data_IF_224217326866
#
_entry.id   IF_224217326866
#
_cell.length_a   1.000
_cell.length_b   1.000
_cell.length_c   1.000
_cell.angle_alpha   90.00
_cell.angle_beta   90.00
_cell.angle_gamma   90.00
#
_symmetry.space_group_name_H-M   'P 1'
#
loop_
_entity.id
_entity.type
_entity.pdbx_description
1 polymer ?
#
# COMPACT_ATOMS: atom_id res chain seq x y z
N UNK A 1 6.74 -20.59 -32.63
CA UNK A 1 7.26 -20.21 -31.32
C UNK A 1 6.61 -19.27 -30.90
N UNK A 2 5.53 -19.33 -29.48
CA UNK A 2 5.03 -18.16 -29.04
C UNK A 2 6.05 -16.91 -28.86
N UNK A 3 6.27 -15.99 -29.77
CA UNK A 3 6.60 -14.63 -29.15
C UNK A 3 6.26 -13.54 -28.65
N UNK A 4 6.89 -13.67 -27.17
CA UNK A 4 6.78 -12.54 -25.82
C UNK A 4 7.63 -11.92 -25.80
N UNK A 5 7.46 -10.29 -25.90
CA UNK A 5 8.36 -9.21 -25.64
C UNK A 5 8.12 -8.60 -24.65
N UNK A 6 9.33 -7.93 -23.84
CA UNK A 6 9.05 -7.36 -22.76
C UNK A 6 10.05 -6.05 -22.92
N UNK A 7 9.02 -4.74 -23.44
CA UNK A 7 9.02 -3.04 -23.68
C UNK A 7 9.31 -2.40 -22.68
N UNK A 8 10.28 -1.79 -22.59
CA UNK A 8 10.50 -0.59 -21.43
C UNK A 8 9.89 0.55 -22.17
N UNK A 9 8.44 1.09 -20.98
CA UNK A 9 7.92 2.51 -21.30
C UNK A 9 8.00 3.33 -20.18
N UNK A 10 7.67 4.68 -20.35
CA UNK A 10 7.76 5.38 -19.36
C UNK A 10 6.09 6.24 -19.79
N UNK A 11 5.14 5.50 -20.99
CA UNK A 11 3.86 5.84 -21.11
C UNK A 11 3.09 5.53 -20.15
N UNK A 12 2.99 6.26 -18.74
CA UNK A 12 1.90 6.03 -18.02
C UNK A 12 1.00 6.08 -18.27
N UNK A 13 0.16 6.79 -19.69
CA UNK A 13 -1.37 6.56 -20.09
C UNK A 13 -1.67 5.59 -20.00
N UNK A 14 -0.73 4.62 -21.05
CA UNK A 14 -0.94 3.04 -21.41
C UNK A 14 -0.91 2.27 -20.54
N UNK A 15 -0.16 2.15 -19.64
CA UNK A 15 0.13 1.46 -18.04
C UNK A 15 -1.56 2.02 -17.32
N UNK A 16 -1.49 3.36 -17.15
CA UNK A 16 -3.16 3.43 -16.17
C UNK A 16 -4.25 3.07 -17.08
N UNK A 17 -4.23 2.60 -18.01
CA UNK A 17 -5.38 1.85 -18.63
C UNK A 17 -5.19 0.58 -18.29
N UNK A 18 -3.91 -0.21 -18.46
CA UNK A 18 -4.30 -1.57 -18.06
C UNK A 18 -4.19 -1.60 -16.61
N UNK A 19 -3.79 -1.04 -15.70
CA UNK A 19 -3.86 -0.88 -14.77
C UNK A 19 -5.35 -0.53 -13.87
N UNK A 20 -6.00 0.50 -14.82
CA UNK A 20 -7.53 0.34 -14.23
C UNK A 20 -8.23 -0.82 -14.30
N UNK A 21 -7.85 -1.71 -15.23
CA UNK A 21 -8.80 -3.34 -15.52
C UNK A 21 -8.26 -4.06 -14.22
N UNK A 22 -6.91 -3.94 -14.43
CA UNK A 22 -6.06 -4.56 -12.92
C UNK A 22 -6.88 -4.56 -11.95
N UNK A 23 -6.86 -3.87 -11.32
CA UNK A 23 -8.03 -3.51 -10.19
C UNK A 23 -9.17 -3.46 -10.09
N UNK A 24 -10.13 -3.49 -11.40
CA UNK A 24 -11.20 -4.58 -11.48
C UNK A 24 -11.02 -6.20 -11.21
N UNK A 25 -9.83 -6.86 -10.95
CA UNK A 25 -9.67 -8.43 -10.77
C UNK A 25 -9.53 -8.04 -9.25
N UNK A 26 -9.12 -7.24 -8.57
CA UNK A 26 -8.86 -7.49 -7.34
C UNK A 26 -9.71 -7.78 -6.72
N UNK A 27 -9.42 -8.87 -5.07
CA UNK A 27 -10.35 -9.38 -4.45
C UNK A 27 -10.24 -8.83 -3.27
N UNK A 28 -9.51 -7.47 -3.18
CA UNK A 28 -9.70 -6.77 -1.78
C UNK A 28 -8.70 -5.48 -2.60
N UNK A 29 -8.84 -4.20 -1.37
CA UNK A 29 -8.26 -3.11 -1.93
C UNK A 29 -6.50 -3.31 -1.84
N UNK A 30 -6.02 -2.90 -2.99
CA UNK A 30 -4.60 -2.79 -2.95
C UNK A 30 -4.19 -1.17 -1.84
N UNK A 31 -3.12 -1.46 -1.07
CA UNK A 31 -2.18 -0.47 -0.30
C UNK A 31 -1.62 0.76 -1.01
N UNK A 32 -2.53 1.64 -0.68
CA UNK A 32 -1.99 2.88 -0.99
C UNK A 32 -0.69 3.51 -1.01
N UNK A 33 0.22 2.83 -0.04
CA UNK A 33 1.54 3.20 0.19
C UNK A 33 2.23 2.20 -0.94
N UNK A 34 1.74 1.33 -1.25
CA UNK A 34 2.70 0.26 -2.45
C UNK A 34 2.48 0.45 -3.79
N UNK A 35 1.40 0.92 -3.88
CA UNK A 35 0.60 1.62 -5.16
C UNK A 35 2.06 2.78 -5.19
N UNK A 36 2.11 3.79 -4.44
CA UNK A 36 2.03 5.14 -4.94
C UNK A 36 3.54 5.31 -4.24
N UNK A 37 4.36 4.26 -3.53
CA UNK A 37 5.85 4.30 -3.40
C UNK A 37 6.59 3.43 -3.95
N UNK A 38 6.15 2.16 -4.25
CA UNK A 38 7.05 1.10 -4.98
C UNK A 38 6.76 0.81 -6.32
N UNK A 39 5.42 0.47 -6.67
CA UNK A 39 4.86 0.71 -7.90
C UNK A 39 5.29 1.63 -8.53
N UNK A 40 5.06 2.75 -8.02
CA UNK A 40 4.98 4.17 -8.59
C UNK A 40 6.75 4.66 -9.01
N UNK A 41 7.47 3.94 -8.35
CA UNK A 41 8.86 4.70 -8.62
C UNK A 41 9.42 3.02 -9.41
N UNK A 42 9.19 1.84 -9.83
CA UNK A 42 9.44 0.88 -10.50
C UNK A 42 9.77 1.30 -12.06
N UNK A 43 10.25 0.39 -12.39
CA UNK A 43 10.41 0.38 -14.26
C UNK A 43 8.94 -0.23 -14.95
N UNK A 44 7.93 0.28 -15.69
CA UNK A 44 7.14 -0.38 -16.01
C UNK A 44 7.45 -0.76 -17.81
N UNK A 45 7.50 -2.02 -17.90
CA UNK A 45 7.43 -2.79 -19.21
C UNK A 45 5.86 -3.41 -19.78
N UNK A 46 6.00 -3.07 -20.86
CA UNK A 46 4.56 -3.96 -22.22
C UNK A 46 4.90 -4.70 -22.41
N UNK A 47 3.90 -5.83 -22.14
CA UNK A 47 3.87 -7.04 -22.43
C UNK A 47 3.19 -6.94 -24.01
N UNK A 48 4.22 -7.99 -24.93
CA UNK A 48 3.77 -7.95 -26.43
C UNK A 48 3.70 -9.28 -26.43
N UNK A 49 3.17 -9.84 -27.55
CA UNK A 49 2.13 -10.98 -28.36
C UNK A 49 2.41 -10.78 -29.38
N UNK A 50 3.04 -11.39 -30.45
CA UNK A 50 2.88 -10.85 -31.83
C UNK A 50 2.80 -9.74 -32.40
N UNK A 51 3.37 -8.71 -31.62
CA UNK A 51 3.21 -7.29 -31.71
C UNK A 51 2.20 -6.83 -31.84
N UNK A 52 1.36 -7.75 -30.38
CA UNK A 52 0.16 -6.61 -29.77
C UNK A 52 0.17 -6.54 -28.40
N UNK A 53 0.10 -5.43 -27.88
CA UNK A 53 0.06 -5.16 -26.60
C UNK A 53 -0.78 -6.17 -25.75
N UNK A 54 -0.52 -7.01 -24.92
CA UNK A 54 -1.59 -7.41 -24.01
C UNK A 54 -1.71 -7.68 -22.56
N UNK A 55 -0.75 -6.81 -22.31
CA UNK A 55 -0.25 -6.41 -20.66
C UNK A 55 0.65 -5.49 -20.38
N UNK A 56 0.49 -5.27 -19.13
CA UNK A 56 2.47 -4.55 -18.34
C UNK A 56 2.82 -5.31 -17.32
N UNK A 57 4.04 -5.23 -16.89
CA UNK A 57 4.69 -5.47 -15.78
C UNK A 57 5.65 -3.77 -14.96
N UNK A 58 5.69 -3.97 -13.96
CA UNK A 58 6.24 -3.18 -13.15
C UNK A 58 7.39 -3.88 -12.37
N UNK A 59 8.70 -3.66 -12.23
CA UNK A 59 9.81 -4.27 -12.32
C UNK A 59 10.61 -2.88 -11.02
N UNK A 60 10.85 -3.26 -9.85
CA UNK A 60 12.10 -2.33 -9.28
C UNK A 60 13.54 -2.67 -9.59
N UNK A 61 14.22 -1.56 -8.80
CA UNK A 61 15.53 -1.70 -9.45
C UNK A 61 16.52 -3.11 -8.97
N UNK A 62 15.66 -4.09 -8.22
CA UNK A 62 16.56 -4.72 -8.14
C UNK A 62 16.12 -6.06 -8.98
N UNK A 63 15.37 -5.98 -9.72
CA UNK A 63 14.55 -7.12 -10.19
C UNK A 63 13.61 -8.18 -9.40
N UNK A 64 12.91 -6.98 -8.71
CA UNK A 64 11.62 -8.03 -8.08
C UNK A 64 10.49 -7.46 -8.90
N UNK A 65 9.32 -8.24 -9.56
CA UNK A 65 8.46 -8.11 -9.87
C UNK A 65 7.27 -7.03 -8.87
N UNK A 66 6.70 -6.31 -9.03
CA UNK A 66 6.22 -5.53 -8.52
C UNK A 66 4.26 -5.73 -8.50
N UNK A 67 3.96 -5.72 -9.87
CA UNK A 67 2.73 -5.51 -10.49
C UNK A 67 3.05 -6.16 -12.00
N UNK A 68 1.50 -6.99 -12.14
CA UNK A 68 1.63 -7.67 -13.49
C UNK A 68 0.31 -7.85 -13.91
N UNK A 69 -0.44 -7.52 -15.14
CA UNK A 69 -1.56 -7.50 -15.56
C UNK A 69 -0.98 -8.20 -17.06
N UNK A 70 -2.16 -8.89 -17.19
CA UNK A 70 -2.30 -9.70 -19.06
C UNK A 70 -4.09 -9.91 -19.24
N UNK A 71 -4.31 -9.14 -20.12
CA UNK A 71 -5.66 -8.90 -21.07
C UNK A 71 -6.35 -10.35 -20.47
N UNK A 72 -8.01 -10.54 -20.37
CA UNK A 72 -8.69 -11.82 -20.04
C UNK A 72 -8.10 -12.73 -21.09
N UNK A 73 -7.84 -12.07 -22.66
CA UNK A 73 -7.56 -13.96 -23.76
C UNK A 73 -6.32 -14.15 -23.29
N UNK A 74 -5.68 -13.44 -22.62
CA UNK A 74 -4.26 -13.87 -22.48
C UNK A 74 -3.87 -14.30 -20.92
N UNK A 75 -5.11 -14.46 -19.96
CA UNK A 75 -4.28 -14.96 -18.93
C UNK A 75 -3.77 -16.34 -18.58
N UNK A 76 -4.14 -17.23 -19.52
CA UNK A 76 -3.37 -18.72 -19.91
C UNK A 76 -2.13 -18.47 -19.91
N UNK A 77 -1.36 -17.53 -20.52
CA UNK A 77 -0.02 -17.39 -20.81
C UNK A 77 0.84 -16.87 -19.50
N UNK A 78 0.01 -16.64 -18.46
CA UNK A 78 0.61 -16.01 -17.18
C UNK A 78 2.14 -16.61 -16.78
N UNK A 79 1.73 -18.30 -16.65
CA UNK A 79 3.33 -18.49 -16.50
C UNK A 79 4.47 -18.65 -17.69
N UNK A 80 4.15 -18.89 -18.57
CA UNK A 80 4.82 -18.53 -19.48
C UNK A 80 5.32 -17.44 -20.01
N UNK A 81 5.10 -16.38 -19.44
CA UNK A 81 4.97 -14.49 -18.92
C UNK A 81 6.46 -14.68 -18.24
N UNK A 82 5.71 -15.09 -16.99
CA UNK A 82 6.57 -15.50 -15.81
C UNK A 82 8.07 -15.86 -15.81
N UNK A 83 7.77 -17.01 -16.67
CA UNK A 83 9.45 -17.99 -17.00
C UNK A 83 9.97 -16.90 -18.14
N UNK A 84 9.58 -16.61 -18.98
CA UNK A 84 10.28 -15.62 -19.71
C UNK A 84 10.79 -14.36 -19.21
N UNK A 85 9.98 -14.06 -17.93
CA UNK A 85 10.73 -12.64 -16.85
C UNK A 85 11.84 -12.90 -16.25
N UNK A 86 12.23 -14.32 -15.88
CA UNK A 86 13.36 -14.74 -15.64
C UNK A 86 14.15 -15.35 -16.20
N UNK A 87 13.98 -16.24 -17.41
CA UNK A 87 15.00 -16.58 -17.84
C UNK A 87 15.58 -15.85 -18.91
N UNK A 88 15.26 -14.17 -19.27
CA UNK A 88 15.51 -12.83 -19.86
C UNK A 88 16.58 -12.22 -18.48
N UNK A 89 16.25 -12.40 -17.98
CA UNK A 89 16.73 -12.08 -15.96
C UNK A 89 16.76 -10.66 -15.99
N UNK A 90 15.13 -10.41 -16.08
CA UNK A 90 14.64 -9.33 -15.83
C UNK A 90 13.98 -9.48 -14.55
N UNK A 91 13.78 -10.87 -14.10
CA UNK A 91 13.34 -10.25 -12.49
C UNK A 91 14.06 -12.17 -11.63
N UNK A 92 14.16 -11.52 -10.87
CA UNK A 92 14.97 -12.85 -9.56
C UNK A 92 13.69 -12.93 -8.72
N UNK A 93 13.17 -12.15 -8.62
CA UNK A 93 12.25 -12.11 -6.65
C UNK A 93 10.60 -11.36 -7.47
N UNK A 94 9.94 -11.40 -6.57
CA UNK A 94 8.69 -10.93 -6.53
C UNK A 94 7.81 -10.25 -5.54
N UNK A 95 7.51 -8.82 -5.37
CA UNK A 95 6.92 -8.72 -4.28
C UNK A 95 5.35 -8.16 -4.66
N UNK A 96 4.68 -9.43 -3.97
CA UNK A 96 3.12 -9.58 -4.88
C UNK A 96 1.68 -9.61 -3.58
N UNK A 97 0.78 -9.27 -3.76
CA UNK A 97 -0.47 -9.33 -2.86
C UNK A 97 -0.80 -10.11 -3.17
N UNK A 98 -1.55 -11.11 -2.05
CA UNK A 98 -2.65 -12.20 -2.60
C UNK A 98 -3.90 -11.75 -3.16
N UNK A 99 -4.13 -10.28 -3.67
CA UNK A 99 -5.55 -10.19 -4.31
C UNK A 99 -5.20 -10.27 -5.48
N UNK A 100 -3.87 -10.57 -5.98
CA UNK A 100 -3.38 -11.11 -7.58
C UNK A 100 -3.20 -12.68 -7.61
N UNK A 101 -4.76 -13.61 -7.50
CA UNK A 101 -4.37 -14.87 -7.85
C UNK A 101 -3.50 -14.99 -8.89
N UNK A 102 -3.72 -14.88 -10.11
CA UNK A 102 -3.01 -15.36 -10.99
C UNK A 102 -1.96 -15.02 -11.25
N UNK A 103 -1.41 -14.21 -10.70
CA UNK A 103 0.15 -13.56 -10.87
C UNK A 103 0.53 -14.41 -9.76
N UNK A 104 0.14 -14.28 -8.63
CA UNK A 104 0.62 -14.84 -7.63
C UNK A 104 0.69 -16.08 -7.86
N UNK A 105 0.12 -17.06 -8.07
CA UNK A 105 0.10 -18.34 -8.49
C UNK A 105 1.15 -18.77 -9.47
N UNK A 106 1.22 -18.07 -10.31
CA UNK A 106 2.06 -18.01 -11.50
C UNK A 106 3.49 -18.08 -10.65
N UNK A 107 3.89 -16.96 -9.85
CA UNK A 107 5.07 -16.63 -9.43
C UNK A 107 5.64 -17.68 -8.29
N UNK A 108 4.32 -18.26 -7.66
CA UNK A 108 4.56 -19.39 -6.50
C UNK A 108 5.08 -20.65 -7.42
N UNK A 109 4.67 -21.00 -8.75
CA UNK A 109 4.74 -22.18 -9.38
C UNK A 109 6.60 -22.08 -9.79
N UNK A 110 6.85 -20.87 -10.09
CA UNK A 110 9.07 -20.90 -10.26
C UNK A 110 9.49 -20.51 -8.54
N UNK A 111 8.93 -20.67 -7.80
CA UNK A 111 9.05 -19.91 -6.02
C UNK A 111 10.44 -21.16 -5.73
N UNK A 112 11.67 -20.51 -5.06
CA UNK A 112 12.71 -21.52 -3.91
C UNK A 112 12.02 -20.91 -2.62
N UNK A 113 11.28 -19.95 -2.52
CA UNK A 113 11.01 -19.45 -1.07
C UNK A 113 10.44 -18.75 -1.38
N UNK A 114 9.43 -17.80 0.21
CA UNK A 114 8.38 -16.98 0.52
C UNK A 114 8.15 -16.57 1.59
N UNK A 115 8.26 -15.42 1.89
CA UNK A 115 8.04 -15.07 3.11
C UNK A 115 7.24 -13.33 3.02
N UNK A 116 6.09 -13.55 4.26
CA UNK A 116 5.19 -12.38 4.14
C UNK A 116 6.27 -10.97 4.49
N UNK A 117 5.52 -10.08 3.85
CA UNK A 117 6.20 -8.80 4.31
C UNK A 117 5.71 -8.34 4.72
N UNK A 118 3.86 -7.36 4.66
CA UNK A 118 3.06 -6.78 4.79
C UNK A 118 1.76 -7.45 4.97
N UNK A 119 1.37 -7.10 5.82
CA UNK A 119 -0.49 -7.33 6.27
C UNK A 119 -1.14 -6.19 5.66
N UNK A 120 -2.20 -6.46 5.55
CA UNK A 120 -3.30 -5.40 4.81
C UNK A 120 -4.04 -5.41 5.57
N UNK A 121 -4.75 -4.71 5.42
CA UNK A 121 -6.59 -4.21 6.75
C UNK A 121 -7.29 -3.74 6.01
N UNK A 122 -8.59 -4.41 5.90
CA UNK A 122 -10.18 -3.48 6.00
C UNK A 122 -10.71 -3.43 7.19
N UNK A 123 -11.10 -2.60 6.93
CA UNK A 123 -12.09 -2.38 8.37
C UNK A 123 -13.26 -3.07 8.49
N UNK A 124 -13.45 -3.44 10.02
CA UNK A 124 -15.28 -4.29 10.22
C UNK A 124 -16.34 -3.56 10.06
N UNK A 125 -16.21 -2.05 10.22
CA UNK A 125 -17.56 -1.35 10.12
C UNK A 125 -18.09 -1.79 11.80
N UNK A 126 -17.26 -2.59 12.70
CA UNK A 126 -17.96 -2.48 14.14
C UNK A 126 -17.92 -1.21 14.64
N UNK A 127 -19.26 -0.84 15.61
CA UNK A 127 -19.51 0.00 16.30
C UNK A 127 -18.18 0.39 17.22
N UNK A 128 -18.17 1.65 17.27
CA UNK A 128 -16.94 1.82 18.09
C UNK A 128 -17.96 2.96 19.34
N UNK A 129 -17.24 2.58 20.59
CA UNK A 129 -17.34 2.99 22.13
C UNK A 129 -17.00 4.58 21.72
N UNK A 130 -17.85 4.94 22.12
CA UNK A 130 -17.56 6.70 21.80
C UNK A 130 -17.28 7.13 23.60
N UNK A 131 -17.05 6.60 24.11
CA UNK A 131 -16.92 6.59 25.51
C UNK A 131 -15.40 7.18 25.93
N UNK A 132 -14.72 6.78 25.01
CA UNK A 132 -13.28 6.80 24.95
C UNK A 132 -12.51 7.55 23.76
N UNK A 133 -13.15 8.60 23.28
CA UNK A 133 -12.60 8.85 21.81
C UNK A 133 -11.43 9.70 22.22
N UNK A 134 -10.12 9.94 21.60
CA UNK A 134 -9.30 10.93 21.72
C UNK A 134 -9.37 11.63 20.99
N UNK A 135 -9.40 13.24 21.75
CA UNK A 135 -9.47 14.45 21.15
C UNK A 135 -8.14 14.30 19.82
N UNK A 136 -8.89 14.58 18.90
CA UNK A 136 -7.87 15.01 17.67
C UNK A 136 -7.57 16.30 17.03
N UNK A 137 -7.32 17.13 16.32
CA UNK A 137 -7.17 17.86 15.35
C UNK A 137 -6.51 18.29 14.09
N UNK A 138 -7.22 18.92 13.17
CA UNK A 138 -6.10 19.53 11.61
C UNK A 138 -5.31 19.76 11.83
N UNK A 139 -4.29 18.91 11.11
CA UNK A 139 -2.61 19.88 11.20
C UNK A 139 -3.07 21.10 10.01
N UNK A 140 -3.01 22.37 10.93
CA UNK A 140 -2.57 23.48 10.08
C UNK A 140 -1.35 23.84 9.40
N UNK A 141 -1.22 24.27 8.59
CA UNK A 141 0.68 24.86 7.59
C UNK A 141 1.60 25.35 9.09
N UNK A 142 0.79 25.52 10.33
CA UNK A 142 1.76 26.52 11.49
C UNK A 142 2.13 25.29 12.33
N UNK A 143 1.81 24.01 11.88
CA UNK A 143 2.65 22.94 12.76
C UNK A 143 3.13 21.92 12.15
N UNK A 144 3.24 22.53 10.56
CA UNK A 144 4.17 21.04 9.42
C UNK A 144 5.67 21.20 10.17
N UNK A 145 6.61 22.27 10.80
CA UNK A 145 7.65 22.19 10.86
C UNK A 145 7.40 20.89 12.30
N UNK A 146 6.91 21.21 13.21
CA UNK A 146 6.79 20.11 14.76
C UNK A 146 6.34 18.81 14.24
N UNK A 147 5.41 19.12 13.37
CA UNK A 147 5.27 17.30 12.99
C UNK A 147 6.51 16.66 12.04
N UNK A 148 7.37 17.54 10.99
CA UNK A 148 8.26 17.22 10.77
C UNK A 148 9.51 16.27 11.68
N UNK A 149 9.53 17.45 13.09
CA UNK A 149 10.36 17.13 14.19
C UNK A 149 9.54 16.17 14.94
N UNK A 150 8.43 15.95 14.96
CA UNK A 150 8.08 14.86 15.69
C UNK A 150 8.22 13.29 14.98
N UNK A 151 8.07 13.26 13.54
CA UNK A 151 8.53 12.27 12.36
C UNK A 151 9.80 12.01 12.52
N UNK A 152 10.77 12.72 12.72
CA UNK A 152 12.00 12.37 12.56
C UNK A 152 12.30 12.03 14.39
N UNK A 153 11.47 12.75 15.08
CA UNK A 153 12.31 12.36 16.67
C UNK A 153 11.49 10.82 16.92
N UNK A 154 10.58 10.52 16.77
CA UNK A 154 9.42 9.60 17.25
C UNK A 154 9.48 8.58 15.90
N UNK A 155 9.44 8.57 14.80
CA UNK A 155 9.14 7.32 13.65
C UNK A 155 10.55 7.42 13.22
N UNK A 156 11.79 8.08 13.33
CA UNK A 156 12.67 8.08 12.30
C UNK A 156 12.70 8.32 10.38
N UNK A 157 11.32 8.77 10.67
CA UNK A 157 11.15 9.27 9.19
C UNK A 157 11.61 11.24 9.09
N UNK A 158 12.68 11.57 8.18
CA UNK A 158 13.08 12.54 7.82
C UNK A 158 12.24 13.56 6.41
N UNK A 159 11.50 13.97 6.90
CA UNK A 159 10.36 14.42 5.27
C UNK A 159 11.49 15.24 4.69
N UNK A 160 12.40 14.89 3.56
CA UNK A 160 12.76 15.55 2.79
C UNK A 160 12.08 16.03 1.18
N UNK A 161 11.39 15.12 0.99
CA UNK A 161 10.34 15.88 -0.50
C UNK A 161 8.67 16.21 -0.22
N UNK A 162 8.43 16.61 1.09
CA UNK A 162 7.57 17.62 1.10
C UNK A 162 6.16 16.42 1.80
N UNK A 163 6.32 15.19 2.10
CA UNK A 163 5.36 14.48 2.62
C UNK A 163 4.46 15.15 3.40
N UNK A 164 4.88 15.98 4.60
CA UNK A 164 3.89 16.68 5.42
C UNK A 164 2.82 17.65 5.20
N UNK A 165 3.52 18.51 3.86
CA UNK A 165 2.81 20.02 3.45
C UNK A 165 2.10 19.33 2.27
N UNK A 166 2.11 17.72 1.19
CA UNK A 166 1.13 17.11 1.34
C UNK A 166 0.30 16.53 1.73
N UNK A 167 0.17 16.25 2.89
CA UNK A 167 -0.96 15.76 3.85
C UNK A 167 -1.56 16.99 4.45
N UNK A 168 -0.92 18.15 4.76
CA UNK A 168 -1.28 19.21 5.46
C UNK A 168 -2.73 20.17 4.31
N UNK A 169 -2.15 19.60 2.65
CA UNK A 169 -3.07 21.03 1.83
C UNK A 169 -3.85 19.98 1.45
N UNK A 170 -3.58 18.23 1.60
CA UNK A 170 -5.26 17.68 1.49
C UNK A 170 -6.22 17.40 2.44
N UNK A 171 -5.63 18.20 3.59
CA UNK A 171 -6.52 18.20 5.34
C UNK A 171 -6.39 16.98 5.59
N UNK A 172 -5.55 15.75 5.40
CA UNK A 172 -5.40 13.94 5.38
C UNK A 172 -4.62 13.98 7.03
N UNK A 173 -3.82 15.26 7.56
CA UNK A 173 -3.08 14.85 8.55
C UNK A 173 -3.89 15.12 9.78
N UNK A 174 -3.96 14.83 10.83
CA UNK A 174 -4.64 14.92 12.49
C UNK A 174 -3.13 14.48 13.36
N UNK A 175 -3.77 15.67 14.85
CA UNK A 175 -3.23 15.37 15.54
C UNK A 175 -3.64 15.29 16.90
N UNK A 176 -2.88 14.37 17.88
CA UNK A 176 -3.76 14.61 19.40
C UNK A 176 -2.53 15.49 20.01
N UNK A 177 -2.78 16.17 21.10
CA UNK A 177 -2.17 16.40 22.09
C UNK A 177 -2.28 16.74 23.38
N UNK A 178 -1.41 16.50 24.12
CA UNK A 178 -1.57 16.59 25.57
C UNK A 178 -0.64 17.78 25.74
N UNK A 179 -0.82 18.91 26.49
CA UNK A 179 -0.73 20.23 26.98
C UNK A 179 -0.40 20.67 25.34
N UNK A 180 1.29 20.92 25.26
CA UNK A 180 1.46 21.51 24.16
C UNK A 180 2.71 20.37 23.13
N UNK A 181 2.36 19.13 24.02
CA UNK A 181 2.86 18.46 22.97
C UNK A 181 2.24 17.37 22.23
N UNK A 182 2.62 17.17 21.05
CA UNK A 182 2.06 15.70 20.27
C UNK A 182 2.31 14.73 21.19
N UNK A 183 1.45 13.86 21.07
CA UNK A 183 1.12 12.52 21.52
C UNK A 183 1.49 11.58 20.74
N UNK A 184 0.53 11.90 19.18
CA UNK A 184 -0.18 11.01 17.75
C UNK A 184 -0.12 11.63 17.03
N UNK A 185 -0.03 11.78 16.11
CA UNK A 185 -0.59 11.69 14.39
C UNK A 185 -1.63 10.62 14.33
N UNK A 186 -2.09 11.04 13.00
CA UNK A 186 -3.46 10.31 12.21
C UNK A 186 -3.15 10.71 10.87
N UNK A 187 -3.44 9.69 9.59
CA UNK A 187 -3.64 9.83 8.87
C UNK A 187 -5.37 9.44 8.56
N UNK A 188 -5.56 10.49 6.96
CA UNK A 188 -7.05 9.49 6.52
C UNK A 188 -6.59 10.08 4.85
N UNK A 189 -6.12 9.66 4.15
CA UNK A 189 -5.19 9.84 2.73
C UNK A 189 -6.48 9.17 1.82
N UNK A 190 -7.14 10.10 1.24
CA UNK A 190 -8.29 9.58 0.19
C UNK A 190 -7.08 9.11 -1.02
N UNK A 191 -8.08 8.10 -1.12
CA UNK A 191 -7.37 7.04 -2.28
C UNK A 191 -7.77 7.86 -3.68
N UNK A 192 -6.47 8.33 -4.97
CA UNK A 192 -7.08 8.72 -5.64
C UNK A 192 -7.23 7.99 -7.07
N UNK A 193 -7.00 6.23 -6.78
CA UNK A 193 -7.28 4.99 -7.72
C UNK A 193 -8.12 4.10 -7.60
N UNK A 194 -8.66 3.77 -6.39
CA UNK A 194 -9.56 3.19 -5.61
C UNK A 194 -10.56 4.15 -4.65
N UNK A 195 -11.29 4.99 -5.69
CA UNK A 195 -11.91 5.71 -4.93
C UNK A 195 -13.11 5.29 -3.72
N UNK A 196 -13.20 4.05 -3.39
CA UNK A 196 -14.32 3.63 -2.48
C UNK A 196 -13.25 3.37 -1.50
N UNK A 197 -11.82 3.88 -0.75
CA UNK A 197 -11.28 3.49 -0.37
C UNK A 197 -10.83 4.67 0.35
N UNK A 198 -10.00 4.81 1.45
CA UNK A 198 -9.06 5.70 2.15
C UNK A 198 -7.94 5.05 3.19
N UNK A 199 -7.15 5.65 3.04
CA UNK A 199 -5.59 4.63 3.62
C UNK A 199 -5.41 5.41 5.15
N UNK A 200 -5.96 4.45 6.42
CA UNK A 200 -5.62 5.34 7.60
C UNK A 200 -3.93 4.93 8.10
N UNK A 201 -3.52 5.87 8.57
CA UNK A 201 -2.02 5.58 9.29
C UNK A 201 -2.24 6.37 10.73
N UNK A 202 -1.24 5.39 11.63
CA UNK A 202 -0.87 6.46 12.81
C UNK A 202 0.81 6.15 13.23
N UNK A 203 1.27 7.25 14.13
CA UNK A 203 2.22 7.15 14.59
C UNK A 203 2.33 7.68 16.15
N UNK A 204 2.75 7.01 17.35
CA UNK A 204 2.37 7.49 18.69
C UNK A 204 4.11 8.12 19.01
N UNK A 205 4.02 9.01 19.79
CA UNK A 205 5.24 9.46 20.45
C UNK A 205 5.87 8.51 21.15
N UNK A 206 7.42 8.29 21.11
CA UNK A 206 8.13 7.35 21.69
C UNK A 206 7.51 6.96 23.40
N UNK A 207 7.43 8.06 23.99
CA UNK A 207 7.12 8.17 25.06
C UNK A 207 5.74 7.83 25.55
N UNK A 208 4.87 8.13 24.89
CA UNK A 208 3.56 7.63 24.99
C UNK A 208 2.60 6.83 24.90
N UNK A 209 3.62 5.48 24.39
CA UNK A 209 3.36 4.23 23.60
C UNK A 209 2.87 3.44 24.89
N UNK A 210 1.87 2.00 23.87
CA UNK A 210 2.04 1.36 25.07
C UNK A 210 0.53 1.93 26.33
N UNK A 211 -0.14 2.85 25.12
CA UNK A 211 -1.18 3.21 26.46
C UNK A 211 -2.54 3.62 25.67
N UNK A 212 -2.61 2.68 24.63
CA UNK A 212 -4.10 2.29 23.50
C UNK A 212 -3.91 3.51 22.49
N UNK A 213 -2.79 4.57 22.60
CA UNK A 213 -3.38 5.82 21.92
C UNK A 213 -3.54 5.43 20.12
N UNK A 214 -2.79 4.56 19.55
CA UNK A 214 -2.34 4.03 18.45
C UNK A 214 -3.80 3.47 17.51
N UNK A 215 -4.67 2.86 18.90
CA UNK A 215 -5.83 2.40 18.76
C UNK A 215 -6.73 3.39 18.47
N UNK A 216 -6.86 3.97 19.16
CA UNK A 216 -8.20 5.03 19.83
C UNK A 216 -7.40 5.72 18.30
N UNK A 217 -6.03 6.69 17.75
CA UNK A 217 -6.53 7.21 16.84
C UNK A 217 -6.61 6.84 15.56
N UNK A 218 -6.00 5.19 15.37
CA UNK A 218 -7.02 4.70 14.10
C UNK A 218 -8.47 4.64 14.37
N UNK A 219 -8.98 4.52 15.18
CA UNK A 219 -10.52 4.79 14.85
C UNK A 219 -11.27 5.73 15.19
N UNK A 220 -10.29 6.91 15.16
CA UNK A 220 -10.80 8.15 14.76
C UNK A 220 -10.88 8.41 13.35
N UNK A 221 -9.56 7.93 12.69
CA UNK A 221 -9.33 7.83 11.40
C UNK A 221 -10.19 7.14 10.50
N UNK A 222 -10.38 5.74 11.23
CA UNK A 222 -11.83 4.88 10.41
C UNK A 222 -12.90 5.75 10.71
N UNK A 223 -13.26 6.56 11.50
CA UNK A 223 -14.31 7.43 10.92
C UNK A 223 -14.65 8.59 10.45
N UNK A 224 -13.08 9.11 10.36
CA UNK A 224 -12.90 10.11 9.38
C UNK A 224 -13.57 9.64 7.81
N UNK A 225 -12.76 8.76 7.59
CA UNK A 225 -13.12 7.79 6.37
C UNK A 225 -14.58 7.50 5.97
N UNK A 226 -14.85 6.99 6.92
CA UNK A 226 -16.48 6.79 6.39
C UNK A 226 -17.29 7.90 6.11
N UNK A 227 -17.06 9.11 7.19
CA UNK A 227 -17.56 10.28 6.83
C UNK A 227 -17.52 10.75 5.76
N UNK A 228 -16.19 10.21 4.95
CA UNK A 228 -16.42 10.68 3.77
C UNK A 228 -16.85 9.63 2.59
N UNK A 229 -17.84 8.73 3.00
CA UNK A 229 -18.33 7.80 2.52
C UNK A 229 -16.99 6.59 1.51
N UNK A 230 -15.53 6.44 2.30
CA UNK A 230 -14.49 5.81 1.78
C UNK A 230 -14.65 4.71 3.03
N UNK A 231 -14.10 3.57 2.62
CA UNK A 231 -13.80 2.20 3.32
C UNK A 231 -12.66 2.65 3.51
N UNK A 232 -12.01 2.64 5.31
CA UNK A 232 -10.87 2.60 5.72
C UNK A 232 -10.24 0.90 5.56
N UNK A 233 -8.99 1.57 4.92
CA UNK A 233 -7.55 0.60 4.93
C UNK A 233 -6.29 0.97 5.89
N UNK A 234 -5.82 -0.15 6.10
CA UNK A 234 -4.23 0.54 6.61
C UNK A 234 -3.05 -0.97 5.98
N UNK A 235 -1.99 -0.45 6.41
CA UNK A 235 -1.24 -1.78 5.88
C UNK A 235 -0.20 -1.68 7.62
N UNK A 236 0.89 -2.90 7.86
CA UNK A 236 1.71 -2.73 8.62
C UNK A 236 3.08 -3.60 8.19
N UNK A 237 4.23 -4.22 8.01
CA UNK A 237 5.28 -4.68 8.04
C UNK A 237 5.05 -6.20 8.92
N UNK A 238 5.16 -7.23 8.62
CA UNK A 238 5.52 -8.43 9.49
C UNK A 238 6.35 -7.86 11.03
N UNK A 239 7.20 -7.37 11.16
CA UNK A 239 8.12 -6.80 12.25
C UNK A 239 7.33 -6.09 13.06
N UNK A 240 6.29 -5.50 12.67
CA UNK A 240 5.77 -4.18 13.58
C UNK A 240 4.46 -4.87 14.58
N UNK A 241 5.08 -5.54 14.96
CA UNK A 241 3.94 -6.57 16.12
C UNK A 241 2.87 -5.63 16.70
N UNK A 242 3.85 -4.56 17.24
CA UNK A 242 2.67 -3.02 17.98
C UNK A 242 1.91 -2.88 16.72
N UNK A 243 2.35 -2.20 15.86
CA UNK A 243 0.93 -1.66 14.87
C UNK A 243 -0.69 -2.59 14.58
N UNK A 244 0.39 -4.11 14.47
CA UNK A 244 -0.80 -5.16 14.56
C UNK A 244 -1.63 -5.39 15.52
N UNK A 245 -1.24 -5.25 16.95
CA UNK A 245 -2.03 -5.76 17.50
C UNK A 245 -2.86 -4.41 17.95
N UNK A 246 -2.46 -3.07 17.72
CA UNK A 246 -3.42 -1.58 17.81
C UNK A 246 -3.91 -1.59 16.61
N UNK A 247 -3.98 -2.14 15.42
CA UNK A 247 -5.19 -2.20 14.11
C UNK A 247 -6.06 -3.49 14.24
N UNK A 248 -6.02 -4.45 15.01
CA UNK A 248 -6.34 -5.59 15.01
C UNK A 248 -7.80 -4.83 16.34
N UNK A 249 -7.10 -4.63 17.34
CA UNK A 249 -8.19 -3.91 18.18
C UNK A 249 -8.95 -2.73 17.98
N UNK A 250 -8.56 -1.77 17.09
CA UNK A 250 -8.96 -0.48 16.25
C UNK A 250 -10.23 -1.48 15.38
N UNK A 251 -10.32 -2.49 15.20
CA UNK A 251 -11.46 -3.59 14.81
C UNK A 251 -11.02 -3.42 13.25
N UNK A 252 -9.86 -3.68 12.90
CA UNK A 252 -9.58 -4.12 11.43
C UNK A 252 -9.40 -5.41 11.45
N UNK A 253 -9.15 -6.08 10.40
CA UNK A 253 -9.16 -7.53 10.31
C UNK A 253 -8.04 -7.58 8.71
N UNK A 254 -7.28 -8.60 9.09
CA UNK A 254 -6.47 -8.76 7.89
C UNK A 254 -7.11 -9.58 6.61
N UNK A 255 -6.82 -8.80 5.10
CA UNK A 255 -7.73 -9.25 4.34
C UNK A 255 -6.82 -9.68 3.22
N UNK A 256 -5.48 -9.17 3.52
CA UNK A 256 -4.80 -9.64 2.49
C UNK A 256 -3.38 -9.13 2.92
N UNK A 257 -2.54 -10.14 1.91
CA UNK A 257 -0.96 -10.18 2.70
C UNK A 257 0.13 -10.09 1.12
N UNK A 258 0.98 -8.92 1.25
CA UNK A 258 1.85 -8.46 0.41
C UNK A 258 2.98 -9.74 0.71
N UNK A 259 3.21 -10.47 -0.51
CA UNK A 259 5.04 -11.58 0.39
C UNK A 259 5.77 -11.65 -0.81
N UNK A 260 7.05 -11.39 -0.33
CA UNK A 260 8.37 -11.81 -0.42
C UNK A 260 8.87 -12.82 -1.50
N UNK A 261 8.73 -13.26 -2.65
CA UNK A 261 8.56 -14.06 -3.12
C UNK A 261 10.46 -14.62 -4.51
N UNK A 262 11.50 -15.62 -3.98
CA UNK A 262 12.72 -15.74 -4.40
C UNK A 262 11.95 -16.99 -5.34
N UNK A 263 12.20 -16.51 -6.43
CA UNK A 263 12.33 -16.94 -7.88
C UNK A 263 13.47 -17.66 -8.27
N UNK A 264 13.33 -18.92 -9.58
CA UNK A 264 14.03 -19.66 -9.70
C UNK A 264 15.31 -19.32 -10.46
#
# INVERSE_FOLDING_TARGET
MLKINFIKTDDSNIINEFRKKLYKTFVAPIDSMWQDLYIASSQAYLIEKDNKQIGYCCIDNNGALLQIFVNAENKYLMQTIIRNLIDSKLISSASLSSIEPLSFNACLFHSISMQTNTFCYEYSNRALDDENSLNVELVTPEFSNAIRSYYKDHVGFDDTFGYVDNLVSRKELFMALEYDTIIATGECRLSDAQLDYADVGVSVNTQHRKKGLATKMLQQMAHKAIKQDRNPICSTTIDNIGSQKAIERAGFYCSNIIFDINLI
#
